data_IF_679875259293
#
_entry.id   IF_679875259293
#
_cell.length_a   1.000
_cell.length_b   1.000
_cell.length_c   1.000
_cell.angle_alpha   90.00
_cell.angle_beta   90.00
_cell.angle_gamma   90.00
#
_symmetry.space_group_name_H-M   'P 1'
#
loop_
_entity.id
_entity.type
_entity.pdbx_description
1 polymer ?
#
# COMPACT_ATOMS: atom_id res chain seq x y z
N UNK A 1 16.99 14.93 72.51
CA UNK A 1 16.11 15.65 70.99
C UNK A 1 16.75 14.77 70.07
N UNK A 2 15.83 13.70 69.26
CA UNK A 2 16.43 13.96 68.14
C UNK A 2 16.03 14.37 66.60
N UNK A 3 16.21 14.68 65.97
CA UNK A 3 16.05 15.29 65.03
C UNK A 3 15.96 13.87 63.55
N UNK A 4 14.92 13.74 63.28
CA UNK A 4 15.02 12.66 62.34
C UNK A 4 14.59 13.61 60.96
N UNK A 5 16.02 12.85 59.92
CA UNK A 5 15.99 13.98 58.62
C UNK A 5 15.34 12.82 57.58
N UNK A 6 14.25 13.29 57.06
CA UNK A 6 13.47 12.98 55.73
C UNK A 6 14.93 12.89 54.47
N UNK A 7 14.77 11.71 54.02
CA UNK A 7 15.31 11.47 52.05
C UNK A 7 14.00 10.99 51.77
N UNK A 8 14.13 12.37 50.71
CA UNK A 8 13.07 12.45 49.56
C UNK A 8 13.78 11.52 48.59
N UNK A 9 13.79 10.40 48.51
CA UNK A 9 14.11 9.92 46.96
C UNK A 9 13.15 10.73 45.56
N UNK A 10 13.55 11.56 45.20
CA UNK A 10 12.84 11.90 43.37
C UNK A 10 12.93 10.53 42.58
N UNK A 11 12.17 9.33 42.13
CA UNK A 11 12.11 8.87 41.01
C UNK A 11 12.14 9.73 39.71
N UNK A 12 12.95 9.94 39.13
CA UNK A 12 13.29 10.16 37.99
C UNK A 12 12.43 9.26 36.70
N UNK A 13 11.30 9.57 36.31
CA UNK A 13 10.80 8.23 35.20
C UNK A 13 11.31 9.33 34.27
N UNK A 14 12.00 8.47 33.03
CA UNK A 14 12.43 8.18 32.20
C UNK A 14 11.36 8.14 31.29
N UNK A 15 11.68 9.14 30.08
CA UNK A 15 10.62 9.33 28.88
C UNK A 15 10.90 7.63 28.49
N UNK A 16 9.30 7.17 28.49
CA UNK A 16 9.19 5.94 28.03
C UNK A 16 9.65 6.30 26.41
N UNK A 17 10.48 5.57 25.76
CA UNK A 17 11.14 4.91 24.18
C UNK A 17 9.75 4.83 23.93
N UNK A 18 9.17 5.39 22.62
CA UNK A 18 8.27 4.76 22.16
C UNK A 18 8.68 3.91 21.72
N UNK A 19 7.98 2.59 21.57
CA UNK A 19 8.17 1.56 20.49
C UNK A 19 8.15 1.74 19.63
N UNK A 20 9.64 1.45 18.57
CA UNK A 20 9.77 1.85 17.56
C UNK A 20 8.93 0.89 16.59
N UNK A 21 8.07 1.00 15.92
CA UNK A 21 7.05 0.36 15.47
C UNK A 21 7.94 -0.77 14.00
N UNK A 22 7.91 -1.52 14.22
CA UNK A 22 8.56 -2.69 13.66
C UNK A 22 9.34 -1.97 11.97
N UNK A 23 10.53 -1.79 11.75
CA UNK A 23 10.92 -1.07 10.57
C UNK A 23 10.42 -1.80 9.26
N UNK A 24 9.10 -1.01 8.43
CA UNK A 24 8.36 -1.10 7.19
C UNK A 24 9.46 -1.95 6.79
N UNK A 25 10.69 -1.35 6.23
CA UNK A 25 11.32 -1.85 4.86
C UNK A 25 12.10 -3.26 5.32
N UNK A 26 12.51 -3.46 6.87
CA UNK A 26 12.86 -4.75 7.12
C UNK A 26 11.60 -6.08 7.45
N UNK A 27 10.04 -5.16 7.52
CA UNK A 27 9.21 -6.23 7.02
C UNK A 27 9.39 -7.02 5.58
N UNK A 28 9.12 -6.11 4.66
CA UNK A 28 9.31 -6.21 3.41
C UNK A 28 10.44 -6.74 2.57
N UNK A 29 11.41 -6.56 3.53
CA UNK A 29 12.96 -7.29 2.75
C UNK A 29 12.55 -9.13 2.14
N UNK A 30 11.45 -9.44 2.95
CA UNK A 30 11.52 -10.81 2.35
C UNK A 30 11.00 -11.45 1.18
N UNK A 31 10.27 -10.46 0.56
CA UNK A 31 9.70 -10.64 -0.60
C UNK A 31 10.26 -9.91 -1.73
N UNK A 32 11.14 -9.15 -1.67
CA UNK A 32 12.36 -8.62 -2.38
C UNK A 32 13.00 -9.92 -3.57
N UNK A 33 12.64 -9.60 -4.63
CA UNK A 33 12.59 -10.40 -6.11
C UNK A 33 11.97 -11.64 -6.07
N UNK A 34 11.18 -12.10 -5.13
CA UNK A 34 9.97 -12.68 -5.67
C UNK A 34 9.41 -12.61 -6.76
N UNK A 35 9.05 -13.78 -7.86
CA UNK A 35 9.01 -13.92 -9.27
C UNK A 35 7.54 -13.33 -9.26
N UNK A 36 7.36 -12.71 -10.74
CA UNK A 36 5.99 -12.60 -10.94
C UNK A 36 5.52 -13.50 -11.18
N UNK A 37 4.00 -13.62 -10.55
CA UNK A 37 3.29 -15.10 -11.55
C UNK A 37 1.94 -14.05 -10.89
N UNK A 38 1.35 -14.18 -12.57
CA UNK A 38 -0.05 -14.31 -12.67
C UNK A 38 -0.85 -14.64 -11.66
N UNK A 39 -1.72 -13.88 -10.70
CA UNK A 39 -2.71 -14.47 -10.28
C UNK A 39 -2.09 -14.82 -8.90
N UNK A 40 -0.75 -14.31 -8.43
CA UNK A 40 -0.84 -15.53 -7.18
C UNK A 40 -0.34 -14.75 -6.13
N UNK A 41 -0.54 -14.99 -5.09
CA UNK A 41 -0.55 -14.30 -3.52
C UNK A 41 -0.48 -15.02 -2.53
N UNK A 42 -0.31 -14.79 -0.96
CA UNK A 42 -0.32 -15.95 -0.28
C UNK A 42 -1.54 -16.10 0.53
N UNK A 43 -2.12 -17.02 0.70
CA UNK A 43 -3.46 -17.41 2.09
C UNK A 43 -3.06 -17.44 3.50
N UNK A 44 -3.90 -16.96 4.02
CA UNK A 44 -3.22 -16.17 5.66
C UNK A 44 -2.88 -17.17 6.38
N UNK A 45 -2.80 -18.40 5.68
CA UNK A 45 -1.77 -19.20 6.27
C UNK A 45 -0.63 -19.29 6.06
N UNK A 46 0.17 -18.31 4.91
CA UNK A 46 0.96 -18.01 4.09
C UNK A 46 1.91 -19.13 3.45
N UNK A 47 0.11 -20.01 3.06
CA UNK A 47 0.40 -20.92 1.63
C UNK A 47 0.80 -19.76 0.15
N UNK A 48 1.26 -20.05 -0.35
CA UNK A 48 1.55 -19.48 -2.35
C UNK A 48 0.63 -20.00 -2.40
N UNK A 49 -0.94 -19.35 -2.97
CA UNK A 49 -1.30 -20.12 -4.03
C UNK A 49 -2.48 -18.57 -5.04
N UNK A 50 -3.07 -19.00 -5.74
CA UNK A 50 -3.95 -17.88 -6.31
C UNK A 50 -5.20 -17.45 -5.98
N UNK A 51 -5.76 -16.57 -5.95
CA UNK A 51 -6.31 -16.07 -5.98
C UNK A 51 -7.56 -16.61 -6.79
N UNK A 52 -8.20 -16.86 -8.33
CA UNK A 52 -8.89 -17.83 -8.56
C UNK A 52 -8.74 -18.93 -7.95
N UNK A 53 -8.04 -19.39 -7.95
CA UNK A 53 -7.75 -21.25 -7.41
C UNK A 53 -6.77 -21.12 -6.22
N UNK A 54 -7.77 -20.79 -4.96
CA UNK A 54 -6.97 -21.20 -3.59
C UNK A 54 -6.76 -22.36 -3.19
N UNK A 55 -7.30 -23.24 -3.99
CA UNK A 55 -6.82 -24.95 -3.80
C UNK A 55 -5.44 -25.28 -4.73
N UNK A 56 -5.15 -24.38 -5.36
CA UNK A 56 -4.02 -24.33 -5.81
C UNK A 56 -2.77 -24.01 -4.85
N UNK A 57 -1.43 -25.14 -5.13
CA UNK A 57 -0.84 -24.73 -3.99
C UNK A 57 0.90 -24.47 -5.03
N UNK A 58 1.80 -24.02 -4.27
CA UNK A 58 2.98 -23.41 -5.11
C UNK A 58 4.19 -23.80 -3.70
N UNK A 59 5.32 -24.72 -4.45
CA UNK A 59 6.01 -24.58 -3.72
C UNK A 59 7.46 -23.52 -3.27
N UNK A 60 7.09 -22.11 -3.90
CA UNK A 60 7.68 -20.86 -3.74
C UNK A 60 6.79 -19.84 -4.26
N UNK A 61 6.95 -18.61 -3.54
CA UNK A 61 6.23 -17.55 -3.28
C UNK A 61 6.36 -17.32 -5.26
N UNK A 62 5.11 -16.35 -5.41
CA UNK A 62 5.36 -15.93 -6.74
C UNK A 62 3.98 -14.58 -6.69
N UNK A 63 3.71 -13.49 -6.95
CA UNK A 63 3.15 -12.29 -6.72
C UNK A 63 2.96 -11.85 -8.15
N UNK A 64 1.72 -11.47 -8.19
CA UNK A 64 1.04 -10.44 -9.26
C UNK A 64 1.01 -9.32 -8.73
N UNK A 65 0.97 -7.84 -9.12
CA UNK A 65 0.73 -6.63 -8.38
C UNK A 65 -0.04 -6.70 -6.93
N UNK A 66 -1.49 -7.10 -7.18
CA UNK A 66 -2.49 -7.27 -6.15
C UNK A 66 -2.00 -8.32 -5.16
N UNK A 67 -1.67 -9.51 -5.37
CA UNK A 67 -1.70 -10.56 -4.48
C UNK A 67 0.38 -9.85 -3.95
N UNK A 68 0.80 -9.33 -4.01
CA UNK A 68 2.10 -8.80 -3.43
C UNK A 68 1.37 -8.03 -2.52
N UNK A 69 0.65 -6.66 -2.86
CA UNK A 69 0.18 -5.59 -1.96
C UNK A 69 -1.06 -6.31 -0.82
N UNK A 70 -1.61 -7.41 -1.27
CA UNK A 70 -2.35 -7.98 -0.37
C UNK A 70 -1.61 -8.95 0.77
N UNK A 71 -0.59 -10.09 0.81
CA UNK A 71 0.51 -10.35 1.22
C UNK A 71 1.65 -9.41 1.70
N UNK A 72 2.00 -8.55 1.57
CA UNK A 72 2.59 -7.36 2.10
C UNK A 72 1.81 -6.48 3.09
N UNK A 73 0.55 -6.08 2.55
CA UNK A 73 -0.25 -4.90 3.63
C UNK A 73 -0.34 -6.50 4.83
N UNK A 74 -1.13 -7.88 5.00
CA UNK A 74 -1.31 -8.72 5.85
C UNK A 74 -0.17 -8.78 7.00
N UNK A 75 1.27 -8.91 6.40
CA UNK A 75 2.52 -8.42 7.15
C UNK A 75 2.85 -7.41 7.66
N UNK A 76 2.57 -6.33 7.36
CA UNK A 76 3.00 -4.60 8.01
C UNK A 76 1.35 -4.12 9.07
N UNK A 77 0.34 -5.12 8.97
CA UNK A 77 -0.45 -4.62 9.82
C UNK A 77 -1.00 -5.60 10.53
N UNK A 78 -0.11 -6.62 10.82
CA UNK A 78 -0.52 -7.50 11.40
C UNK A 78 -1.65 -8.35 11.32
N UNK A 79 -2.61 -8.47 10.10
CA UNK A 79 -3.95 -9.07 10.32
C UNK A 79 -4.39 -9.73 9.23
N UNK A 80 -5.03 -10.93 9.69
CA UNK A 80 -5.66 -11.61 8.28
C UNK A 80 -7.15 -10.74 7.80
N UNK A 81 -6.30 -10.99 6.29
CA UNK A 81 -7.00 -10.57 5.25
C UNK A 81 -7.52 -11.87 4.31
N UNK A 82 -8.74 -12.90 4.62
CA UNK A 82 -8.85 -13.70 3.61
C UNK A 82 -9.34 -13.13 2.57
N UNK A 83 -8.93 -13.96 1.46
CA UNK A 83 -8.98 -13.95 -0.47
C UNK A 83 -9.75 -13.36 -0.98
N UNK A 84 -10.82 -14.02 -0.54
CA UNK A 84 -12.53 -13.49 -0.27
C UNK A 84 -12.81 -12.28 -0.42
N UNK A 85 -11.92 -11.59 1.20
CA UNK A 85 -12.20 -10.08 0.88
C UNK A 85 -11.72 -9.35 0.51
N UNK A 86 -10.56 -9.70 0.16
CA UNK A 86 -9.32 -9.15 -0.52
C UNK A 86 -10.27 -8.46 -1.60
N UNK A 87 -10.42 -9.47 -2.43
CA UNK A 87 -11.19 -9.69 -4.01
C UNK A 87 -12.84 -9.21 -3.65
N UNK A 88 -13.47 -8.48 -3.01
CA UNK A 88 -14.70 -8.55 -3.01
C UNK A 88 -15.23 -7.01 -3.70
N UNK A 89 -15.39 -7.23 -4.52
CA UNK A 89 -16.13 -5.95 -5.73
C UNK A 89 -17.17 -5.20 -4.17
N UNK A 90 -16.92 -3.77 -3.80
CA UNK A 90 -17.62 -3.10 -2.58
C UNK A 90 -18.58 -2.03 -3.78
N UNK A 91 -18.76 -1.99 -4.69
CA UNK A 91 -19.45 -1.04 -5.31
C UNK A 91 -19.97 -1.42 -6.88
N UNK A 92 -20.13 -2.78 -6.67
CA UNK A 92 -20.64 -3.63 -7.85
C UNK A 92 -20.20 -2.83 -9.36
N UNK A 93 -18.80 -2.24 -9.73
CA UNK A 93 -18.42 -1.35 -10.79
C UNK A 93 -17.43 -2.26 -11.29
N UNK A 94 -16.92 -2.81 -10.70
CA UNK A 94 -16.14 -4.25 -11.50
C UNK A 94 -16.53 -4.45 -12.99
N UNK A 95 -16.04 -4.29 -14.26
CA UNK A 95 -16.62 -4.84 -15.03
C UNK A 95 -16.93 -6.33 -16.02
N UNK A 96 -18.02 -6.31 -16.80
CA UNK A 96 -18.83 -7.35 -16.95
C UNK A 96 -17.67 -8.95 -16.68
N UNK A 97 -17.96 -9.89 -16.41
CA UNK A 97 -17.88 -10.79 -15.97
C UNK A 97 -16.21 -11.21 -15.01
N UNK A 98 -16.69 -9.61 -14.23
CA UNK A 98 -15.84 -9.82 -12.89
C UNK A 98 -15.93 -9.69 -11.72
N UNK A 99 -17.35 -10.47 -11.04
CA UNK A 99 -17.92 -9.74 -10.37
C UNK A 99 -17.08 -10.24 -8.52
N UNK A 100 -16.28 -10.76 -9.01
CA UNK A 100 -15.36 -11.04 -7.76
C UNK A 100 -13.93 -10.62 -7.82
N UNK A 101 -13.93 -9.32 -8.62
CA UNK A 101 -12.79 -8.34 -8.38
C UNK A 101 -11.27 -8.80 -9.32
N UNK A 102 -11.66 -10.07 -9.95
CA UNK A 102 -10.93 -11.01 -10.90
C UNK A 102 -9.99 -10.74 -12.41
N UNK A 103 -10.42 -9.18 -12.63
CA UNK A 103 -9.96 -8.12 -13.62
C UNK A 103 -9.64 -6.95 -13.25
N UNK A 104 -8.47 -6.41 -13.33
CA UNK A 104 -8.23 -4.86 -13.98
C UNK A 104 -8.79 -3.64 -13.42
N UNK A 105 -9.85 -4.23 -12.65
CA UNK A 105 -10.41 -3.27 -11.78
C UNK A 105 -10.08 -2.94 -10.57
N UNK A 106 -9.69 -4.05 -10.26
CA UNK A 106 -9.86 -4.13 -8.71
C UNK A 106 -8.94 -3.48 -7.85
N UNK A 107 -8.41 -2.86 -7.82
CA UNK A 107 -7.15 -1.95 -7.45
C UNK A 107 -7.90 -0.90 -6.30
N UNK A 108 -8.96 -0.17 -6.72
CA UNK A 108 -9.82 0.54 -5.71
C UNK A 108 -9.77 -0.30 -4.80
N UNK A 109 -11.03 -1.13 -5.20
CA UNK A 109 -11.58 -2.07 -4.32
C UNK A 109 -10.29 -2.76 -3.45
N UNK A 110 -9.48 -3.40 -4.09
CA UNK A 110 -8.16 -3.74 -3.21
C UNK A 110 -7.92 -2.37 -2.02
N UNK A 111 -7.63 -1.51 -2.32
CA UNK A 111 -7.15 -0.37 -1.47
C UNK A 111 -8.20 -0.29 -0.03
N UNK A 112 -9.61 -0.29 -0.89
CA UNK A 112 -10.31 0.04 0.42
C UNK A 112 -11.08 -1.46 1.12
N UNK A 113 -10.48 -2.72 0.83
CA UNK A 113 -10.29 -3.72 1.75
C UNK A 113 -9.33 -4.04 2.48
N UNK A 114 -8.04 -3.58 1.90
CA UNK A 114 -7.04 -3.75 3.12
C UNK A 114 -7.22 -2.74 3.91
N UNK A 115 -8.07 -1.54 3.92
CA UNK A 115 -7.41 -0.50 4.86
C UNK A 115 -8.76 -0.38 5.45
N UNK A 116 -10.05 -1.35 5.58
CA UNK A 116 -11.06 -1.70 6.13
C UNK A 116 -11.29 -1.42 7.63
N UNK A 117 -11.72 -0.72 8.12
CA UNK A 117 -11.94 -0.40 9.26
C UNK A 117 -11.00 0.14 10.13
N UNK A 118 -9.79 0.67 9.49
CA UNK A 118 -8.62 1.30 10.34
C UNK A 118 -9.49 3.04 9.36
N UNK A 119 -8.31 3.52 10.63
CA UNK A 119 -8.41 4.94 10.29
C UNK A 119 -7.35 5.32 9.11
N UNK A 120 -8.28 5.93 8.31
CA UNK A 120 -7.73 5.66 6.83
C UNK A 120 -7.82 7.34 6.26
N UNK A 121 -7.09 7.93 5.40
CA UNK A 121 -7.15 9.00 4.43
C UNK A 121 -6.59 9.12 2.79
N UNK A 122 -6.92 9.74 2.38
CA UNK A 122 -6.33 10.20 1.13
C UNK A 122 -5.15 11.04 1.56
N UNK A 123 -4.09 10.60 0.10
CA UNK A 123 -3.13 11.90 -0.30
C UNK A 123 -3.30 12.56 -1.78
N UNK A 124 -3.02 13.61 -1.67
CA UNK A 124 -2.41 14.62 -0.23
C UNK A 124 -3.70 15.60 0.35
N UNK A 125 -3.32 16.44 0.89
CA UNK A 125 -4.06 16.93 2.50
C UNK A 125 -5.44 17.56 1.68
N UNK A 126 -5.27 18.00 0.80
CA UNK A 126 -6.17 18.90 -0.22
C UNK A 126 -7.29 17.73 -0.96
N UNK A 127 -7.27 16.76 -0.58
CA UNK A 127 -8.12 15.94 -1.53
C UNK A 127 -9.79 16.43 -0.63
N UNK A 128 -10.77 16.01 -1.32
CA UNK A 128 -12.03 16.35 -0.87
C UNK A 128 -12.83 15.50 0.07
N UNK A 129 -12.12 14.80 0.68
CA UNK A 129 -12.78 13.91 1.58
C UNK A 129 -12.11 13.48 2.57
N UNK A 130 -12.26 13.06 3.90
CA UNK A 130 -10.90 12.44 4.99
C UNK A 130 -11.54 10.64 4.67
N UNK A 131 -12.38 10.02 4.22
CA UNK A 131 -12.72 8.42 4.37
C UNK A 131 -12.81 8.03 2.35
N UNK A 132 -11.77 7.75 1.95
CA UNK A 132 -11.71 6.92 0.91
C UNK A 132 -12.82 6.17 0.18
N UNK A 133 -13.58 5.58 1.47
CA UNK A 133 -14.90 4.72 0.54
C UNK A 133 -15.72 5.63 -0.06
N UNK A 134 -16.28 6.76 0.44
CA UNK A 134 -17.38 7.78 0.11
C UNK A 134 -16.70 8.64 -1.15
N UNK A 135 -16.04 7.82 -1.58
CA UNK A 135 -14.74 8.64 -2.89
C UNK A 135 -16.05 7.81 -4.43
N UNK A 136 -16.79 9.01 -5.32
CA UNK A 136 -16.80 8.37 -6.24
C UNK A 136 -15.57 8.37 -7.26
N UNK A 137 -14.87 6.52 -7.52
CA UNK A 137 -13.67 6.50 -8.26
C UNK A 137 -13.87 7.09 -9.78
N UNK A 138 -15.10 7.28 -10.66
CA UNK A 138 -15.33 7.56 -12.05
C UNK A 138 -14.80 9.12 -11.77
N UNK A 139 -15.56 9.82 -10.72
CA UNK A 139 -14.79 11.52 -10.34
C UNK A 139 -13.26 12.10 -9.98
N UNK A 140 -13.15 10.78 -8.51
CA UNK A 140 -12.02 11.36 -8.30
C UNK A 140 -10.86 9.86 -8.36
N UNK A 141 -9.93 10.30 -8.92
CA UNK A 141 -8.86 9.35 -9.14
C UNK A 141 -7.55 9.52 -8.57
N UNK A 142 -7.33 10.75 -7.60
CA UNK A 142 -6.35 11.51 -7.15
C UNK A 142 -5.39 12.15 -7.79
N UNK A 143 -4.31 12.34 -8.06
CA UNK A 143 -3.83 13.43 -9.29
C UNK A 143 -2.97 12.91 -10.22
N UNK A 144 -2.98 13.32 -11.14
CA UNK A 144 -1.74 13.02 -12.64
C UNK A 144 -0.76 12.36 -11.85
N UNK A 145 -0.32 11.11 -12.62
CA UNK A 145 1.10 10.30 -12.20
C UNK A 145 2.43 11.32 -12.46
N UNK A 146 2.17 11.77 -13.48
CA UNK A 146 3.38 12.31 -13.97
C UNK A 146 3.27 14.02 -13.23
N UNK A 147 2.69 14.54 -11.94
CA UNK A 147 2.80 15.33 -11.21
C UNK A 147 3.52 15.52 -10.53
N UNK A 148 4.97 16.08 -10.34
CA UNK A 148 5.98 16.11 -9.40
C UNK A 148 5.47 16.80 -7.86
N UNK A 149 4.70 17.72 -8.36
CA UNK A 149 4.31 18.69 -7.68
C UNK A 149 3.12 18.04 -6.33
N UNK A 150 2.56 17.12 -7.10
CA UNK A 150 1.79 16.48 -6.25
C UNK A 150 1.59 15.23 -5.70
N UNK A 151 2.93 14.51 -5.86
CA UNK A 151 3.98 13.68 -5.94
C UNK A 151 4.31 13.76 -4.05
N UNK A 152 4.86 14.77 -4.38
CA UNK A 152 6.26 15.95 -3.20
C UNK A 152 4.66 16.48 -2.16
N UNK A 153 3.88 16.47 -2.25
CA UNK A 153 3.03 16.90 -1.33
C UNK A 153 2.34 15.66 -0.84
N UNK A 154 1.91 14.61 -1.67
CA UNK A 154 1.67 13.74 -1.00
C UNK A 154 2.77 12.76 0.30
N UNK A 155 3.38 12.65 -0.90
CA UNK A 155 4.91 12.24 -0.09
C UNK A 155 4.90 12.90 1.48
N UNK A 156 5.59 13.84 1.33
CA UNK A 156 5.35 15.21 2.58
C UNK A 156 4.22 14.82 3.55
N UNK A 157 2.35 14.02 3.20
CA UNK A 157 1.93 14.23 3.77
C UNK A 157 1.96 12.87 4.58
N UNK A 158 2.25 12.20 4.15
CA UNK A 158 2.63 10.59 4.73
C UNK A 158 3.20 10.77 5.91
N UNK A 159 2.69 10.47 7.18
CA UNK A 159 3.37 10.64 8.40
C UNK A 159 4.36 9.49 8.95
N UNK A 160 5.46 9.82 10.04
CA UNK A 160 5.82 8.43 10.52
C UNK A 160 4.85 7.31 10.94
N UNK A 161 5.65 6.28 10.96
CA UNK A 161 4.74 5.04 11.30
C UNK A 161 3.31 4.32 10.66
N UNK A 162 3.09 5.45 9.65
CA UNK A 162 1.97 5.12 8.32
C UNK A 162 2.30 4.27 7.01
N UNK A 163 1.74 3.47 6.41
CA UNK A 163 1.93 2.96 5.04
C UNK A 163 0.90 3.85 4.47
N UNK A 164 1.31 3.92 2.82
CA UNK A 164 -0.10 3.98 2.29
C UNK A 164 -0.15 3.26 0.64
N UNK A 165 -1.22 2.63 0.61
CA UNK A 165 -1.56 1.88 -0.33
C UNK A 165 -1.51 2.85 -1.73
N UNK A 166 -0.80 2.17 -2.98
CA UNK A 166 -0.80 3.08 -4.16
C UNK A 166 -2.02 1.93 -5.19
N UNK A 167 -2.96 3.27 -5.74
CA UNK A 167 -3.92 2.31 -6.99
C UNK A 167 -3.10 3.35 -8.12
N UNK A 168 -2.92 2.90 -9.46
CA UNK A 168 -2.76 3.23 -10.43
C UNK A 168 -3.78 3.60 -11.20
N UNK A 169 -4.54 4.45 -12.01
CA UNK A 169 -5.32 4.14 -12.86
C UNK A 169 -5.35 4.86 -13.69
N UNK A 170 -5.98 4.53 -15.08
CA UNK A 170 -6.09 5.04 -16.76
C UNK A 170 -7.29 4.95 -17.11
N UNK A 171 -8.02 5.74 -18.36
CA UNK A 171 -8.99 5.55 -18.95
C UNK A 171 -8.63 5.32 -20.25
N UNK A 172 -9.50 3.86 -21.13
CA UNK A 172 -8.93 3.70 -22.33
C UNK A 172 -10.59 3.23 -22.69
N UNK A 173 -10.70 4.22 -23.58
CA UNK A 173 -12.06 3.93 -24.61
C UNK A 173 -13.39 3.50 -23.85
N UNK A 174 -13.65 4.72 -23.28
CA UNK A 174 -14.45 5.38 -21.88
C UNK A 174 -14.81 4.40 -20.60
N UNK A 175 -13.27 3.56 -20.45
CA UNK A 175 -14.27 2.59 -19.43
C UNK A 175 -12.51 2.91 -18.73
N UNK A 176 -12.86 3.54 -16.96
CA UNK A 176 -11.65 3.38 -16.35
C UNK A 176 -11.01 2.00 -15.88
N UNK A 177 -9.74 1.71 -15.64
CA UNK A 177 -9.33 0.82 -15.20
C UNK A 177 -8.05 1.01 -14.28
N UNK A 178 -7.84 0.22 -12.98
CA UNK A 178 -6.72 0.51 -12.41
C UNK A 178 -6.00 -0.70 -12.32
N UNK A 179 -5.18 -0.60 -13.38
CA UNK A 179 -4.21 -1.58 -13.48
C UNK A 179 -2.77 -1.78 -12.93
N UNK A 180 -2.95 -1.26 -12.07
CA UNK A 180 -1.40 -1.61 -10.97
C UNK A 180 -2.02 -1.08 -9.77
N UNK A 181 -1.13 -1.62 -8.64
CA UNK A 181 -1.13 -1.23 -7.43
C UNK A 181 0.34 -1.39 -7.12
N UNK A 182 0.41 -0.65 -5.50
CA UNK A 182 1.88 -0.83 -5.02
C UNK A 182 1.71 -0.19 -3.43
N UNK A 183 2.94 -0.29 -2.42
CA UNK A 183 2.81 -0.18 -1.03
C UNK A 183 3.87 0.91 -0.97
N UNK A 184 3.86 2.46 -0.07
CA UNK A 184 4.91 3.27 -0.03
C UNK A 184 4.41 3.01 1.33
N UNK A 185 6.30 2.93 2.06
CA UNK A 185 6.64 2.74 3.38
C UNK A 185 7.80 3.51 3.41
N UNK A 186 7.94 4.17 4.53
CA UNK A 186 9.14 4.77 5.16
C UNK A 186 10.00 4.07 5.85
N UNK A 187 11.73 4.17 5.80
CA UNK A 187 11.96 3.62 6.82
C UNK A 187 12.77 4.46 7.57
N UNK A 188 13.68 3.97 8.47
CA UNK A 188 14.10 4.74 10.06
C UNK A 188 15.03 6.23 9.79
N UNK A 189 15.30 6.17 8.20
CA UNK A 189 15.74 7.85 7.80
C UNK A 189 15.21 8.71 7.32
N UNK A 190 13.58 8.33 7.00
CA UNK A 190 12.48 8.85 6.42
C UNK A 190 12.54 8.97 4.84
N UNK A 191 13.58 8.00 4.01
CA UNK A 191 13.58 7.77 2.72
C UNK A 191 12.54 7.02 2.53
N UNK A 192 11.46 6.75 1.71
CA UNK A 192 9.85 6.55 1.39
C UNK A 192 10.67 5.38 -0.27
N UNK A 193 10.30 4.65 -0.19
CA UNK A 193 10.09 3.29 -0.80
C UNK A 193 8.58 2.91 -1.40
N UNK A 194 8.37 3.06 -3.04
CA UNK A 194 7.44 2.60 -3.22
C UNK A 194 8.02 0.80 -3.64
N UNK A 195 7.18 -0.29 -3.05
CA UNK A 195 7.40 -1.30 -3.23
C UNK A 195 6.39 -2.01 -4.09
N UNK A 196 6.65 -2.98 -5.09
CA UNK A 196 5.52 -3.58 -6.42
C UNK A 196 5.98 -4.81 -6.85
N UNK A 197 5.29 -5.19 -7.89
CA UNK A 197 5.56 -6.77 -8.78
C UNK A 197 5.06 -6.23 -9.70
N UNK A 198 5.64 -6.35 -10.67
CA UNK A 198 5.44 -6.31 -12.16
C UNK A 198 6.20 -7.08 -12.84
N UNK A 199 5.96 -7.57 -13.90
CA UNK A 199 6.15 -8.22 -15.46
C UNK A 199 7.89 -8.03 -15.79
N UNK A 200 8.19 -9.91 -15.32
CA UNK A 200 9.94 -9.39 -15.85
C UNK A 200 10.52 -8.80 -14.52
N UNK A 201 10.15 -7.92 -13.54
CA UNK A 201 11.58 -7.64 -12.43
C UNK A 201 10.75 -8.33 -11.16
N UNK A 202 9.60 -8.69 -11.14
CA UNK A 202 9.03 -9.59 -9.97
C UNK A 202 8.63 -8.32 -9.11
N UNK A 203 8.81 -8.65 -7.74
CA UNK A 203 8.79 -7.85 -6.35
C UNK A 203 10.25 -6.90 -6.23
N UNK A 204 9.88 -6.12 -6.62
CA UNK A 204 11.04 -4.44 -6.04
C UNK A 204 10.68 -3.94 -5.30
N UNK A 205 11.76 -2.60 -5.34
CA UNK A 205 11.75 -1.37 -4.57
C UNK A 205 12.11 -0.15 -5.85
N UNK A 206 11.18 1.19 -5.27
CA UNK A 206 12.05 2.29 -5.98
C UNK A 206 12.06 3.18 -4.48
N UNK A 207 13.11 3.98 -4.50
CA UNK A 207 13.00 5.16 -3.36
C UNK A 207 13.16 6.48 -3.97
N UNK A 208 11.08 6.39 -3.79
CA UNK A 208 10.33 7.41 -4.68
C UNK A 208 10.85 8.59 -3.76
N UNK A 209 11.31 9.12 -2.66
CA UNK A 209 12.10 10.39 -2.28
C UNK A 209 13.25 10.73 -2.69
N UNK A 210 14.15 10.29 -3.63
CA UNK A 210 15.38 10.84 -3.86
C UNK A 210 14.91 10.83 -5.98
N UNK A 211 15.44 11.78 -5.97
CA UNK A 211 15.71 12.80 -7.41
C UNK A 211 15.64 11.22 -8.16
N UNK A 212 16.83 10.73 -8.19
CA UNK A 212 17.26 9.09 -8.99
C UNK A 212 16.05 8.27 -8.63
N UNK A 213 15.09 8.02 -7.68
CA UNK A 213 14.37 6.90 -7.71
C UNK A 213 12.96 7.19 -8.76
N UNK A 214 12.80 8.68 -8.03
CA UNK A 214 11.60 9.44 -8.97
C UNK A 214 11.58 9.36 -10.12
N UNK A 215 13.10 9.40 -10.84
CA UNK A 215 13.31 9.61 -12.49
C UNK A 215 13.08 8.39 -12.71
N UNK A 216 13.45 7.29 -11.61
CA UNK A 216 13.47 5.52 -12.41
C UNK A 216 12.12 5.55 -12.15
N UNK A 217 11.44 5.60 -11.32
CA UNK A 217 9.67 5.51 -11.43
C UNK A 217 8.95 5.97 -12.59
N UNK A 218 9.52 7.37 -12.92
CA UNK A 218 8.86 8.13 -14.57
C UNK A 218 9.20 7.51 -15.22
N UNK A 219 10.36 6.86 -15.62
CA UNK A 219 10.98 5.71 -16.40
C UNK A 219 9.98 4.72 -16.82
N UNK A 220 9.24 3.25 -15.63
CA UNK A 220 8.85 2.46 -15.57
C UNK A 220 7.34 2.69 -15.99
N UNK A 221 6.46 3.70 -15.27
CA UNK A 221 5.31 3.87 -15.68
C UNK A 221 5.19 5.05 -16.77
N UNK A 222 6.31 5.26 -17.86
CA UNK A 222 6.61 6.15 -18.82
C UNK A 222 5.65 5.45 -19.82
N UNK A 223 4.20 5.77 -20.37
CA UNK A 223 4.15 5.02 -22.01
C UNK A 223 3.25 6.13 -22.15
N UNK A 224 3.55 6.29 -23.75
CA UNK A 224 2.97 6.95 -24.14
C UNK A 224 2.05 6.94 -25.29
N UNK A 225 1.38 5.86 -25.08
CA UNK A 225 0.35 4.85 -25.69
C UNK A 225 -0.76 5.26 -25.34
N UNK A 226 -1.43 5.53 -24.28
CA UNK A 226 -2.63 5.31 -23.23
C UNK A 226 -3.02 7.26 -22.29
N UNK A 227 -4.26 7.17 -22.50
CA UNK A 227 -4.71 8.12 -21.98
C UNK A 227 -4.00 9.02 -20.26
N UNK A 228 -4.51 9.79 -20.05
CA UNK A 228 -4.82 10.44 -18.80
C UNK A 228 -4.53 8.97 -17.68
N UNK A 229 -3.29 9.48 -17.18
CA UNK A 229 -3.36 8.49 -15.53
C UNK A 229 -3.00 9.34 -14.89
N UNK A 230 -3.68 8.51 -13.75
CA UNK A 230 -3.44 8.95 -12.37
C UNK A 230 -3.41 7.85 -10.86
N UNK A 231 -3.09 8.62 -9.85
CA UNK A 231 -2.82 7.98 -8.66
C UNK A 231 -3.40 8.49 -7.77
N UNK A 232 -3.93 7.35 -6.98
CA UNK A 232 -4.71 7.94 -6.11
C UNK A 232 -3.50 6.71 -4.58
N UNK A 233 -3.59 7.58 -3.23
CA UNK A 233 -2.76 7.21 -2.39
C UNK A 233 -3.72 7.39 -1.10
N UNK A 234 -4.02 6.03 0.04
CA UNK A 234 -4.34 6.00 0.95
C UNK A 234 -3.62 5.63 1.97
N UNK A 235 -3.23 7.00 3.09
CA UNK A 235 -2.49 6.34 4.29
C UNK A 235 -3.72 5.47 5.42
N UNK A 236 -2.43 5.07 5.85
CA UNK A 236 -3.28 3.82 7.64
C UNK A 236 -1.85 4.33 8.36
N UNK A 237 -2.24 3.71 9.54
CA UNK A 237 -1.38 3.77 10.59
C UNK A 237 -1.24 2.12 10.34
N UNK A 238 0.49 2.16 11.12
CA UNK A 238 1.15 0.88 11.21
C UNK A 238 0.90 0.46 12.74
N UNK A 239 0.49 -0.75 13.11
CA UNK A 239 0.63 -1.13 14.48
C UNK A 239 1.91 -0.67 14.98
N UNK A 240 2.12 -0.66 16.31
CA UNK A 240 2.87 -0.09 17.56
C UNK A 240 3.47 -1.30 17.52
#
# INVERSE_FOLDING_TARGET
MRIAALVLSLCLLAPGGTARAADPTAALAPFLGAPYRDDGVDDPAGRHTLFADQAASFPTAGYNCSGFVTTASRRLLGRPLPLDAARHDRKGDSGPGSPRGQDWDFGYDLLLNITDGLPRRVLPPNAPTSDPAALDASRFRGFPLHDKASFDAALNALRPGEMAVIAFSKERKGRLYYYHVGLIVSDGQGRRFLYHATPGHGVHRLEISSPTGMAAFGREFAEKRFGDKRVLLVAVPLPR
#
